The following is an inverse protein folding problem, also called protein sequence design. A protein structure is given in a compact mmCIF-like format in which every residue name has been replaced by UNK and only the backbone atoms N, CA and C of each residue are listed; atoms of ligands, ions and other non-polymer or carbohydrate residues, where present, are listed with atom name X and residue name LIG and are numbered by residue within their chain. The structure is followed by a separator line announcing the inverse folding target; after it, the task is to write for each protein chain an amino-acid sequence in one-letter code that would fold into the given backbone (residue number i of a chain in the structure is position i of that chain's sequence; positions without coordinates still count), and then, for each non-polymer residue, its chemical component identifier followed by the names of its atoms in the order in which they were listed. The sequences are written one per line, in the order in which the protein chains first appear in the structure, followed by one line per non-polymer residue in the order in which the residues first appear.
data_IF_661175942638
#
_entry.id   IF_661175942638
#
_cell.length_a   1.000
_cell.length_b   1.000
_cell.length_c   1.000
_cell.angle_alpha   90.00
_cell.angle_beta   90.00
_cell.angle_gamma   90.00
#
_symmetry.space_group_name_H-M   'P 1'
#
loop_
_entity.id
_entity.type
_entity.pdbx_description
1 polymer ?
#
# COMPACT_ATOMS: atom_id res chain seq x y z
N UNK A 1 20.96 -26.41 -35.58
CA UNK A 1 20.98 -25.32 -35.14
C UNK A 1 20.04 -24.56 -36.21
N UNK A 2 19.65 -24.81 -37.34
CA UNK A 2 18.63 -24.29 -38.42
C UNK A 2 17.02 -23.65 -37.65
N UNK A 3 16.40 -25.44 -36.73
CA UNK A 3 15.04 -25.38 -36.19
C UNK A 3 15.21 -24.65 -34.99
N UNK A 4 16.48 -24.37 -34.16
CA UNK A 4 16.39 -23.76 -32.84
C UNK A 4 16.38 -21.99 -33.33
N UNK A 5 16.85 -21.90 -33.84
CA UNK A 5 16.91 -19.95 -35.16
C UNK A 5 15.57 -19.91 -35.11
N UNK A 6 14.78 -21.00 -35.98
CA UNK A 6 13.68 -20.54 -35.88
C UNK A 6 12.58 -20.45 -35.05
N UNK A 7 12.24 -21.38 -34.27
CA UNK A 7 12.33 -21.08 -32.88
C UNK A 7 11.70 -19.68 -32.13
N UNK A 8 13.37 -19.29 -31.72
CA UNK A 8 13.87 -18.32 -31.29
C UNK A 8 13.28 -16.74 -32.02
N UNK A 9 12.87 -16.82 -33.22
CA UNK A 9 12.29 -16.11 -33.86
C UNK A 9 10.96 -15.52 -33.69
N UNK A 10 10.29 -17.00 -33.31
CA UNK A 10 9.23 -16.92 -33.43
C UNK A 10 8.73 -16.17 -31.88
N UNK A 11 9.37 -17.06 -30.99
CA UNK A 11 9.54 -16.33 -29.79
C UNK A 11 9.74 -14.89 -29.67
N UNK A 12 10.34 -14.25 -30.27
CA UNK A 12 10.53 -12.53 -30.35
C UNK A 12 9.60 -12.14 -31.28
N UNK A 13 9.09 -12.69 -32.42
CA UNK A 13 7.93 -12.00 -32.93
C UNK A 13 6.92 -12.40 -31.76
N UNK A 14 6.30 -13.44 -31.43
CA UNK A 14 4.99 -13.35 -30.21
C UNK A 14 5.69 -12.60 -29.19
N UNK A 15 6.53 -11.87 -28.23
CA UNK A 15 7.20 -11.34 -27.31
C UNK A 15 6.42 -9.94 -27.76
N UNK A 16 6.95 -9.58 -29.16
CA UNK A 16 6.75 -7.87 -29.89
C UNK A 16 5.30 -8.31 -29.62
N UNK A 17 4.22 -9.28 -30.47
CA UNK A 17 3.23 -8.57 -30.54
C UNK A 17 2.35 -8.59 -29.27
N UNK A 18 2.46 -9.63 -28.61
CA UNK A 18 2.54 -9.45 -27.14
C UNK A 18 2.51 -7.93 -26.02
N UNK A 19 3.77 -7.85 -26.82
CA UNK A 19 4.11 -5.92 -26.36
C UNK A 19 3.26 -5.07 -26.79
N UNK A 20 3.52 -5.03 -27.97
CA UNK A 20 2.64 -4.18 -28.99
C UNK A 20 1.15 -4.24 -28.75
N UNK A 21 0.29 -5.41 -28.41
CA UNK A 21 -1.00 -5.64 -27.87
C UNK A 21 -1.04 -5.05 -26.39
N UNK A 22 -0.26 -5.23 -25.45
CA UNK A 22 -0.51 -4.71 -24.18
C UNK A 22 0.07 -2.93 -24.11
N UNK A 23 1.18 -2.65 -25.16
CA UNK A 23 1.31 -1.25 -24.75
C UNK A 23 -0.21 -0.39 -26.11
N UNK A 24 -1.04 -1.32 -27.02
CA UNK A 24 -2.63 -0.56 -27.41
C UNK A 24 -3.56 -0.78 -26.32
N UNK A 25 -3.55 -1.62 -25.48
CA UNK A 25 -4.87 -1.58 -24.50
C UNK A 25 -4.45 -1.17 -23.17
N UNK A 26 -2.96 -0.54 -22.87
CA UNK A 26 -2.43 -0.15 -21.89
C UNK A 26 -3.21 1.68 -21.89
N UNK A 27 -4.68 1.59 -21.53
CA UNK A 27 -4.84 2.54 -21.02
C UNK A 27 -4.30 3.21 -19.46
N UNK A 28 -4.30 4.88 -19.54
CA UNK A 28 -4.08 5.11 -18.69
C UNK A 28 -4.78 4.32 -17.21
N UNK A 29 -3.41 4.43 -16.20
CA UNK A 29 -3.97 3.93 -14.93
C UNK A 29 -5.12 4.69 -14.10
N UNK A 30 -5.44 5.93 -14.46
CA UNK A 30 -6.32 7.24 -13.52
C UNK A 30 -7.17 6.50 -14.43
N UNK A 31 -7.62 5.87 -15.45
CA UNK A 31 -8.72 5.57 -16.11
C UNK A 31 -8.96 4.16 -15.90
N UNK A 32 -9.12 3.49 -14.86
CA UNK A 32 -9.26 1.99 -14.50
C UNK A 32 -10.01 2.63 -13.14
N UNK A 33 -11.19 1.69 -13.08
CA UNK A 33 -12.10 1.90 -11.82
C UNK A 33 -11.09 1.59 -10.92
N UNK A 34 -10.64 2.17 -9.58
CA UNK A 34 -9.78 2.32 -8.63
C UNK A 34 -10.88 1.75 -7.12
N UNK A 35 -9.83 0.46 -6.48
CA UNK A 35 -10.98 0.36 -5.63
C UNK A 35 -9.99 0.32 -4.18
N UNK A 36 -10.26 1.63 -3.19
CA UNK A 36 -9.67 1.97 -2.53
C UNK A 36 -10.55 1.12 -0.76
N UNK A 37 -9.49 0.37 -0.16
CA UNK A 37 -9.48 -0.33 1.15
C UNK A 37 -9.26 0.01 2.30
N UNK A 38 -9.87 0.33 3.03
CA UNK A 38 -9.87 0.95 4.43
C UNK A 38 -9.57 -0.17 5.18
N UNK A 39 -8.67 -0.37 6.08
CA UNK A 39 -8.66 -1.07 6.91
C UNK A 39 -9.87 -1.20 7.97
N UNK A 40 -11.28 -2.20 7.90
CA UNK A 40 -12.27 -2.46 8.75
C UNK A 40 -11.87 -3.76 9.24
N UNK A 41 -12.95 -4.06 10.73
CA UNK A 41 -13.22 -4.78 11.37
C UNK A 41 -14.58 -5.65 10.52
N UNK A 42 -14.34 -6.97 9.87
CA UNK A 42 -15.43 -7.43 9.62
C UNK A 42 -16.26 -8.74 10.39
N UNK A 43 -17.62 -8.08 11.04
CA UNK A 43 -18.03 -8.29 11.58
C UNK A 43 -19.31 -9.42 10.60
N UNK A 44 -19.11 -10.99 11.12
CA UNK A 44 -20.24 -11.73 10.47
C UNK A 44 -21.23 -11.95 11.13
N UNK A 45 -21.58 -11.35 12.40
CA UNK A 45 -22.84 -11.42 13.01
C UNK A 45 -23.46 -9.72 13.05
N UNK A 46 -24.77 -9.65 12.40
CA UNK A 46 -25.14 -8.39 12.37
C UNK A 46 -25.56 -7.90 13.63
N UNK A 47 -26.03 -8.88 14.18
CA UNK A 47 -25.90 -8.25 15.96
C UNK A 47 -24.62 -7.35 16.30
N UNK A 48 -23.43 -8.15 16.23
CA UNK A 48 -21.86 -7.81 16.90
C UNK A 48 -21.55 -6.43 16.04
N UNK A 49 -21.80 -6.71 14.73
CA UNK A 49 -21.52 -5.36 13.61
C UNK A 49 -22.32 -4.21 14.63
N UNK A 50 -23.54 -4.36 14.71
CA UNK A 50 -24.64 -3.13 15.24
C UNK A 50 -23.63 -2.94 16.34
N UNK A 51 -23.65 -4.10 17.18
CA UNK A 51 -22.68 -3.30 18.85
C UNK A 51 -21.67 -2.31 18.28
N UNK A 52 -20.86 -2.83 17.57
CA UNK A 52 -19.25 -2.12 16.96
C UNK A 52 -19.55 -0.67 16.76
N UNK A 53 -20.16 -0.82 15.75
CA UNK A 53 -20.22 0.16 14.59
C UNK A 53 -21.24 1.19 14.69
N UNK A 54 -22.03 1.11 16.05
CA UNK A 54 -23.50 1.80 16.31
C UNK A 54 -22.97 3.09 16.35
N UNK A 55 -23.98 3.95 15.95
CA UNK A 55 -23.08 5.69 15.89
C UNK A 55 -23.57 5.96 17.57
N UNK A 56 -24.64 5.15 18.15
CA UNK A 56 -24.48 5.43 19.44
C UNK A 56 -22.76 5.37 20.61
N UNK A 57 -22.49 4.10 19.88
CA UNK A 57 -20.45 4.06 20.52
C UNK A 57 -19.99 5.13 20.27
N UNK A 58 -20.19 6.41 19.53
CA UNK A 58 -19.87 7.62 19.91
C UNK A 58 -19.76 8.44 21.07
N UNK A 59 -19.36 9.05 21.39
CA UNK A 59 -19.74 9.93 22.86
C UNK A 59 -18.82 11.57 22.59
N UNK A 60 -19.43 12.97 22.66
CA UNK A 60 -18.70 13.82 22.89
C UNK A 60 -17.60 13.85 23.40
N UNK A 61 -16.31 13.98 23.03
CA UNK A 61 -14.94 13.81 23.96
C UNK A 61 -15.37 15.35 24.80
N UNK A 62 -15.00 15.59 25.90
CA UNK A 62 -15.30 16.97 26.56
C UNK A 62 -16.28 17.89 26.40
N UNK A 63 -17.30 17.02 26.19
CA UNK A 63 -18.45 17.99 25.44
C UNK A 63 -18.70 18.48 24.31
N UNK A 64 -17.25 18.07 23.59
CA UNK A 64 -17.43 18.73 22.20
C UNK A 64 -18.29 17.62 21.27
N UNK A 65 -19.19 18.11 20.52
CA UNK A 65 -19.64 17.47 19.80
C UNK A 65 -19.24 17.13 18.20
N UNK A 66 -18.22 18.17 17.60
CA UNK A 66 -17.26 18.08 16.30
C UNK A 66 -15.82 16.64 16.98
N UNK A 67 -15.99 16.57 18.36
CA UNK A 67 -14.22 15.56 18.60
C UNK A 67 -15.15 13.92 19.23
N UNK A 68 -15.29 13.40 18.55
CA UNK A 68 -15.89 12.00 18.85
C UNK A 68 -14.94 11.18 19.12
N UNK A 69 -15.55 10.20 20.54
CA UNK A 69 -14.62 9.05 21.16
C UNK A 69 -15.52 8.09 21.25
N UNK A 70 -14.87 6.71 21.17
CA UNK A 70 -15.54 5.60 21.35
C UNK A 70 -15.99 5.83 23.12
N UNK A 71 -16.84 5.13 23.40
CA UNK A 71 -17.71 5.37 24.62
C UNK A 71 -16.86 4.23 25.51
N UNK A 72 -15.85 3.11 25.06
CA UNK A 72 -15.35 2.18 25.52
C UNK A 72 -13.79 2.75 25.12
N UNK A 73 -13.25 3.87 24.82
CA UNK A 73 -12.23 4.17 24.91
C UNK A 73 -11.62 4.40 26.50
N UNK A 74 -10.49 4.78 26.63
CA UNK A 74 -9.91 4.35 28.07
C UNK A 74 -10.19 6.18 28.85
N UNK A 75 -10.03 6.67 27.74
CA UNK A 75 -10.11 8.03 27.47
C UNK A 75 -11.29 8.63 28.60
N UNK A 76 -12.43 7.90 28.13
CA UNK A 76 -14.11 8.37 28.73
C UNK A 76 -14.10 7.86 30.08
N UNK A 77 -12.91 6.61 30.48
CA UNK A 77 -13.51 6.50 31.82
C UNK A 77 -12.22 7.49 33.07
N UNK A 78 -11.50 8.57 32.41
CA UNK A 78 -10.61 9.07 33.08
C UNK A 78 -12.09 10.39 34.25
N UNK A 79 -11.97 9.61 35.52
CA UNK A 79 -12.86 11.05 36.37
C UNK A 79 -11.71 12.27 36.09
N UNK A 80 -11.01 12.50 35.90
CA UNK A 80 -9.76 13.76 35.75
C UNK A 80 -8.98 14.13 35.00
N UNK A 81 -8.82 14.69 33.66
CA UNK A 81 -8.03 15.32 32.53
C UNK A 81 -7.39 16.24 33.24
N UNK A 82 -5.81 16.20 33.04
CA UNK A 82 -4.99 17.25 33.95
C UNK A 82 -4.97 18.76 32.51
N UNK A 83 -5.67 19.71 33.11
CA UNK A 83 -5.04 20.93 31.90
C UNK A 83 -4.19 20.60 31.73
N UNK A 84 -3.79 21.44 30.28
CA UNK A 84 -2.26 21.11 29.67
C UNK A 84 -2.14 22.76 30.06
N UNK A 85 -0.88 22.30 30.61
CA UNK A 85 -0.11 23.29 31.45
C UNK A 85 1.32 23.80 30.55
N UNK A 86 1.20 24.45 29.91
CA UNK A 86 2.84 24.62 29.11
C UNK A 86 3.85 24.58 30.12
N UNK A 87 4.96 24.22 29.08
CA UNK A 87 6.05 23.74 30.02
C UNK A 87 6.61 24.64 30.51
N UNK A 88 6.15 26.04 30.55
CA UNK A 88 6.35 27.05 31.06
C UNK A 88 6.04 27.42 32.55
N UNK A 89 5.68 26.50 32.88
CA UNK A 89 4.62 26.79 34.18
C UNK A 89 5.03 25.54 35.17
N UNK A 90 5.38 24.19 34.56
CA UNK A 90 5.75 23.43 35.17
C UNK A 90 7.24 23.05 34.53
N UNK A 91 8.06 23.03 35.44
CA UNK A 91 9.10 22.76 34.98
C UNK A 91 8.90 20.93 34.97
N UNK A 92 9.77 20.63 33.63
CA UNK A 92 9.84 19.00 33.63
C UNK A 92 11.27 18.39 33.70
N UNK A 93 11.19 17.07 34.35
CA UNK A 93 12.60 16.57 34.85
C UNK A 93 13.63 16.91 33.51
N UNK A 94 14.74 16.70 33.39
CA UNK A 94 16.16 16.53 32.59
C UNK A 94 15.80 15.16 32.03
N UNK A 95 15.32 14.08 32.36
CA UNK A 95 14.64 12.84 31.82
C UNK A 95 13.78 13.05 30.48
N UNK A 96 12.29 13.81 30.96
CA UNK A 96 10.94 14.07 30.34
C UNK A 96 11.86 15.39 29.45
N UNK A 97 12.62 16.27 29.60
CA UNK A 97 12.95 17.41 28.62
C UNK A 97 13.69 16.34 27.43
N UNK A 98 14.81 15.34 27.90
CA UNK A 98 15.21 15.01 26.79
C UNK A 98 14.29 14.07 25.65
N UNK A 99 13.30 13.43 26.52
CA UNK A 99 12.18 12.35 25.92
C UNK A 99 11.57 13.33 24.58
N UNK A 100 10.99 14.81 25.67
CA UNK A 100 10.40 15.58 24.52
C UNK A 100 11.12 16.62 23.81
N UNK A 101 12.19 16.32 23.92
CA UNK A 101 13.13 16.74 22.20
C UNK A 101 13.61 15.55 21.15
N UNK A 102 13.68 14.11 21.70
CA UNK A 102 13.39 13.24 20.93
C UNK A 102 12.05 13.26 20.61
N UNK A 103 10.67 13.20 20.76
CA UNK A 103 9.59 13.46 20.47
C UNK A 103 9.55 14.94 19.31
N UNK A 104 9.61 15.52 19.43
CA UNK A 104 9.87 17.28 19.23
C UNK A 104 11.16 16.87 17.55
N UNK A 105 12.21 15.90 17.66
CA UNK A 105 12.69 15.79 16.13
C UNK A 105 12.16 14.83 15.54
N UNK A 106 11.10 13.67 15.91
CA UNK A 106 10.54 12.82 14.93
C UNK A 106 9.14 13.76 14.47
N UNK A 107 8.38 14.66 15.06
CA UNK A 107 7.69 15.18 14.77
C UNK A 107 8.16 15.99 14.09
N UNK A 108 9.11 16.95 13.97
CA UNK A 108 9.26 18.31 13.25
C UNK A 108 10.65 17.46 11.94
N UNK A 109 10.98 15.99 11.83
CA UNK A 109 11.98 15.75 11.42
C UNK A 109 11.73 15.87 9.64
N UNK A 110 10.51 15.42 9.01
CA UNK A 110 10.00 15.55 7.76
C UNK A 110 10.32 17.12 7.59
N UNK A 111 9.81 18.20 7.98
CA UNK A 111 9.40 19.08 7.97
C UNK A 111 11.22 19.86 7.77
N UNK A 112 11.46 19.74 8.85
CA UNK A 112 13.02 20.20 8.81
C UNK A 112 13.93 19.70 7.59
N UNK A 113 13.79 18.36 7.12
CA UNK A 113 14.46 17.95 5.81
C UNK A 113 13.80 18.80 4.63
N UNK A 114 12.10 18.57 4.41
CA UNK A 114 11.44 19.77 3.17
C UNK A 114 12.37 21.04 3.42
N UNK A 115 12.01 21.62 4.14
CA UNK A 115 12.56 22.96 4.20
C UNK A 115 14.11 23.21 3.68
N UNK A 116 15.17 22.35 4.61
CA UNK A 116 16.59 22.21 3.58
C UNK A 116 16.36 21.78 2.29
N UNK A 117 15.49 20.83 1.94
CA UNK A 117 15.59 20.74 0.30
C UNK A 117 14.68 21.64 -0.48
N UNK A 118 14.31 23.04 0.09
CA UNK A 118 13.51 23.84 -0.43
C UNK A 118 11.89 23.16 -1.17
N UNK A 119 11.87 22.07 -0.33
CA UNK A 119 10.27 21.58 -0.90
C UNK A 119 8.88 22.16 -0.01
N UNK A 120 8.01 22.97 -1.19
CA UNK A 120 7.02 23.70 -0.47
C UNK A 120 6.42 22.37 -0.29
N UNK A 121 5.06 22.82 1.02
CA UNK A 121 4.37 22.22 1.64
C UNK A 121 3.24 21.90 0.23
N UNK A 122 3.03 22.30 -0.57
CA UNK A 122 2.01 22.33 -2.13
C UNK A 122 2.91 20.78 -2.26
N UNK A 123 4.35 20.95 -2.58
CA UNK A 123 4.96 19.96 -3.54
C UNK A 123 4.92 18.61 -2.73
N UNK A 124 5.06 18.84 -1.48
CA UNK A 124 4.99 17.49 -0.52
C UNK A 124 3.80 16.87 -0.14
N UNK A 125 2.46 17.58 -0.50
CA UNK A 125 1.13 17.37 -0.43
C UNK A 125 0.56 16.67 -1.70
N UNK A 126 1.06 17.21 -2.69
CA UNK A 126 0.92 16.52 -3.82
C UNK A 126 1.49 15.20 -4.13
N UNK A 127 3.09 15.03 -3.69
CA UNK A 127 3.25 14.00 -3.67
C UNK A 127 2.56 12.84 -2.49
N UNK A 128 2.34 13.30 -1.36
CA UNK A 128 1.41 12.53 -0.62
C UNK A 128 -0.19 11.69 -1.60
N UNK A 129 -0.65 13.22 -2.11
CA UNK A 129 -1.67 12.66 -2.75
C UNK A 129 -1.42 11.29 -4.20
N UNK A 130 -0.40 11.57 -4.66
CA UNK A 130 0.15 11.26 -6.14
C UNK A 130 0.34 9.51 -5.24
N UNK A 131 1.15 9.46 -4.04
CA UNK A 131 1.41 8.00 -3.25
C UNK A 131 0.14 7.32 -3.32
N UNK A 132 -0.70 7.75 -2.04
CA UNK A 132 -2.05 7.46 -2.31
C UNK A 132 -2.90 6.85 -2.98
N UNK A 133 -3.16 7.67 -4.13
CA UNK A 133 -3.91 7.09 -5.58
C UNK A 133 -3.25 5.82 -6.09
N UNK A 134 -1.84 6.19 -6.07
CA UNK A 134 -1.14 5.27 -7.32
C UNK A 134 -0.73 4.04 -6.67
N UNK A 135 -0.39 4.10 -4.85
CA UNK A 135 0.32 3.43 -4.14
C UNK A 135 2.01 4.13 -4.32
N UNK A 136 2.24 3.64 -3.42
CA UNK A 136 4.28 4.08 -3.86
C UNK A 136 4.44 3.17 -4.78
N UNK A 137 4.21 3.47 -6.12
CA UNK A 137 4.99 3.15 -7.49
C UNK A 137 6.63 3.22 -6.67
N UNK A 138 7.56 2.79 -6.45
CA UNK A 138 8.71 2.18 -6.13
C UNK A 138 8.77 2.40 -7.63
N UNK A 139 9.20 3.05 -8.53
CA UNK A 139 9.80 2.97 -9.94
C UNK A 139 10.56 2.06 -9.83
N UNK A 140 10.38 1.13 -10.32
CA UNK A 140 11.52 -0.41 -10.35
C UNK A 140 12.87 0.56 -10.95
N UNK A 141 13.63 0.52 -9.59
CA UNK A 141 14.64 1.07 -10.66
C UNK A 141 15.33 -0.04 -11.72
N UNK A 142 15.65 0.28 -12.49
CA UNK A 142 16.51 -0.01 -14.32
C UNK A 142 17.23 -1.10 -13.99
N UNK A 143 17.87 -1.09 -12.26
CA UNK A 143 18.87 -2.33 -12.00
C UNK A 143 18.07 -3.43 -11.09
N UNK A 144 16.60 -3.44 -10.76
CA UNK A 144 15.67 -3.98 -10.14
C UNK A 144 15.31 -5.07 -11.47
N UNK A 145 14.91 -4.07 -12.14
CA UNK A 145 14.27 -5.04 -13.75
C UNK A 145 15.16 -5.92 -14.09
N UNK A 146 16.71 -5.94 -14.17
CA UNK A 146 17.77 -6.56 -14.92
C UNK A 146 17.73 -8.08 -13.71
N UNK A 147 17.92 -7.41 -12.70
CA UNK A 147 17.93 -8.43 -11.17
C UNK A 147 16.98 -9.59 -11.41
N UNK A 148 16.05 -8.88 -11.64
CA UNK A 148 14.23 -10.04 -11.80
C UNK A 148 14.40 -10.99 -13.07
N UNK A 149 15.49 -10.27 -14.02
CA UNK A 149 15.22 -10.27 -15.22
C UNK A 149 16.29 -11.76 -15.47
N UNK A 150 17.08 -11.92 -14.84
CA UNK A 150 18.44 -12.84 -14.18
C UNK A 150 17.54 -14.29 -13.55
N UNK A 151 16.41 -13.93 -12.41
CA UNK A 151 15.89 -14.63 -11.89
C UNK A 151 14.59 -15.28 -12.26
N UNK A 152 14.38 -15.30 -13.61
CA UNK A 152 13.34 -16.23 -14.18
C UNK A 152 13.63 -17.80 -13.49
N UNK A 153 13.16 -18.16 -12.61
CA UNK A 153 12.93 -19.30 -12.25
C UNK A 153 12.84 -20.20 -13.35
N UNK A 154 13.45 -21.12 -13.76
CA UNK A 154 12.48 -22.76 -14.65
C UNK A 154 11.79 -23.30 -13.51
N UNK A 155 10.16 -23.24 -13.90
CA UNK A 155 9.95 -23.93 -12.91
C UNK A 155 9.94 -25.66 -13.89
N UNK A 156 10.81 -25.98 -12.49
CA UNK A 156 11.20 -27.37 -12.44
C UNK A 156 10.41 -28.59 -11.96
N UNK A 157 8.87 -28.25 -12.12
CA UNK A 157 8.18 -29.84 -11.81
C UNK A 157 7.46 -29.92 -13.15
N UNK A 158 7.54 -30.99 -14.13
CA UNK A 158 6.19 -31.62 -14.94
C UNK A 158 5.72 -32.52 -14.35
N UNK A 159 4.18 -32.59 -14.42
CA UNK A 159 3.30 -33.50 -13.49
C UNK A 159 3.21 -34.60 -14.31
N UNK A 160 3.68 -36.07 -13.94
CA UNK A 160 3.51 -37.38 -14.92
C UNK A 160 2.24 -37.58 -15.38
N UNK A 161 1.10 -36.55 -15.75
CA UNK A 161 0.40 -37.00 -16.67
C UNK A 161 -0.11 -35.61 -17.52
N UNK A 162 1.34 -35.34 -17.89
CA UNK A 162 1.65 -34.63 -19.50
C UNK A 162 1.62 -35.14 -20.59
N UNK A 163 1.38 -36.50 -20.80
CA UNK A 163 1.57 -37.18 -21.89
C UNK A 163 0.62 -36.63 -22.80
N UNK A 164 0.61 -35.79 -24.17
CA UNK A 164 -0.09 -35.57 -24.75
C UNK A 164 -0.61 -37.00 -25.85
N UNK A 165 -2.29 -37.03 -25.12
CA UNK A 165 -2.51 -38.24 -26.23
C UNK A 165 -2.25 -38.51 -27.71
N UNK A 166 -1.76 -39.55 -27.91
CA UNK A 166 -1.00 -40.25 -29.63
C UNK A 166 -2.56 -40.01 -30.16
N UNK A 167 -2.67 -39.21 -30.71
CA UNK A 167 -4.00 -39.66 -31.96
C UNK A 167 -3.73 -40.48 -32.70
N UNK A 168 -4.43 -41.93 -32.76
CA UNK A 168 -3.73 -42.64 -33.67
C UNK A 168 -4.72 -42.75 -34.82
N UNK A 169 -3.67 -41.93 -35.71
CA UNK A 169 -4.40 -42.19 -37.52
C UNK A 169 -4.44 -43.65 -37.81
N UNK A 170 -6.18 -43.57 -37.90
CA UNK A 170 -7.02 -44.58 -38.23
C UNK A 170 -7.20 -44.11 -39.59
N UNK A 171 -6.00 -44.27 -40.57
CA UNK A 171 -6.07 -44.20 -42.17
C UNK A 171 -6.73 -45.98 -42.09
N UNK A 172 -7.58 -46.25 -42.49
CA UNK A 172 -7.96 -46.77 -43.38
C UNK A 172 -9.27 -46.63 -44.29
N UNK A 173 -9.46 -46.08 -45.13
CA UNK A 173 -10.33 -46.63 -46.62
C UNK A 173 -9.84 -46.20 -48.00
#
# INVERSE_FOLDING_TARGET
ERKLRGMMVDYKKRAERRREYYEKIKKDPAQFLQVHGRACKVHLDSAVALAAESPVNMMPWQGDTNNMIDRFDVRAHLDYIPMYTPPLLNPISPEQESDERKCNYERYRGLVQNDFAGISEEQCLYQIYIDELYGGLQKPNEDEKKKLAEKKASIGYTYEDSTVAEFENLSEK
#
